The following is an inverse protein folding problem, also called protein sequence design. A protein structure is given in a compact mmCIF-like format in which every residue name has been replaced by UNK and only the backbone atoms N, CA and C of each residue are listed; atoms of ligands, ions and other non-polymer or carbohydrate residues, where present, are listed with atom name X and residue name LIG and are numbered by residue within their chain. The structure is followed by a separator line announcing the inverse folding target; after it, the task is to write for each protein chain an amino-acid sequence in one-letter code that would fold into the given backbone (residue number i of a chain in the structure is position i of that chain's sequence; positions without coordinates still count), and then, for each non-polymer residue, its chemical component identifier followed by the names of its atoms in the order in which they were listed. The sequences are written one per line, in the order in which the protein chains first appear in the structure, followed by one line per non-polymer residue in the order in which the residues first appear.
data_IF_223483327926
#
_entry.id   IF_223483327926
#
_cell.length_a   1.000
_cell.length_b   1.000
_cell.length_c   1.000
_cell.angle_alpha   90.00
_cell.angle_beta   90.00
_cell.angle_gamma   90.00
#
_symmetry.space_group_name_H-M   'P 1'
#
loop_
_entity.id
_entity.type
_entity.pdbx_description
1 polymer ?
#
# COMPACT_ATOMS: atom_id res chain seq x y z
N UNK A 1 -32.60 -26.34 -89.42
CA UNK A 1 -31.52 -27.54 -88.56
C UNK A 1 -29.81 -26.60 -88.27
N UNK A 2 -30.26 -26.35 -86.67
CA UNK A 2 -29.49 -25.94 -85.64
C UNK A 2 -27.83 -25.60 -86.25
N UNK A 3 -27.22 -24.72 -85.68
CA UNK A 3 -26.22 -24.62 -85.24
C UNK A 3 -25.53 -22.89 -84.59
N UNK A 4 -25.53 -22.84 -83.40
CA UNK A 4 -24.73 -22.14 -82.84
C UNK A 4 -24.91 -20.78 -83.24
N UNK A 5 -25.46 -19.19 -82.82
CA UNK A 5 -25.78 -18.76 -81.66
C UNK A 5 -24.02 -18.24 -81.18
N UNK A 6 -23.24 -17.44 -81.85
CA UNK A 6 -22.54 -16.86 -81.27
C UNK A 6 -22.40 -15.73 -80.08
N UNK A 7 -22.50 -16.60 -79.08
CA UNK A 7 -22.73 -15.94 -77.41
C UNK A 7 -21.79 -14.48 -77.54
N UNK A 8 -21.92 -13.57 -77.94
CA UNK A 8 -21.33 -12.29 -77.92
C UNK A 8 -21.66 -12.16 -76.69
N UNK A 9 -20.93 -12.14 -75.55
CA UNK A 9 -20.82 -12.54 -74.18
C UNK A 9 -19.56 -11.44 -73.78
N UNK A 10 -18.67 -11.05 -74.40
CA UNK A 10 -17.50 -10.40 -74.23
C UNK A 10 -17.72 -8.92 -74.24
N UNK A 11 -18.91 -7.81 -74.64
CA UNK A 11 -18.96 -7.13 -74.49
C UNK A 11 -19.75 -6.13 -73.70
N UNK A 12 -20.34 -6.86 -72.83
CA UNK A 12 -21.90 -6.62 -71.69
C UNK A 12 -20.79 -6.69 -70.21
N UNK A 13 -19.86 -6.83 -70.13
CA UNK A 13 -18.59 -6.61 -69.06
C UNK A 13 -17.83 -5.66 -69.43
N UNK A 14 -17.64 -4.50 -70.34
CA UNK A 14 -16.00 -3.90 -70.56
C UNK A 14 -16.44 -2.56 -69.93
N UNK A 15 -17.90 -2.44 -69.19
CA UNK A 15 -18.12 -0.74 -68.36
C UNK A 15 -18.00 -1.41 -67.11
N UNK A 16 -17.34 -2.16 -66.22
CA UNK A 16 -16.86 -1.58 -64.61
C UNK A 16 -15.45 -0.89 -65.07
N UNK A 17 -16.13 0.87 -65.19
CA UNK A 17 -15.03 1.92 -64.93
C UNK A 17 -14.86 1.78 -63.85
N UNK A 18 -13.64 1.69 -63.34
CA UNK A 18 -12.71 2.01 -62.15
C UNK A 18 -13.47 2.98 -60.90
N UNK A 19 -14.07 2.06 -60.43
CA UNK A 19 -14.77 2.27 -58.97
C UNK A 19 -13.97 2.22 -58.46
N UNK A 20 -12.98 3.53 -57.95
CA UNK A 20 -12.95 4.16 -56.70
C UNK A 20 -11.70 3.28 -55.50
N UNK A 21 -10.61 3.59 -56.37
CA UNK A 21 -9.21 3.20 -55.49
C UNK A 21 -9.45 3.99 -54.43
N UNK A 22 -10.04 4.71 -54.12
CA UNK A 22 -9.82 6.29 -53.52
C UNK A 22 -10.42 5.67 -51.83
N UNK A 23 -11.63 4.88 -51.63
CA UNK A 23 -12.26 4.51 -50.72
C UNK A 23 -11.32 3.89 -49.85
N UNK A 24 -10.45 2.87 -50.10
CA UNK A 24 -9.34 2.13 -49.12
C UNK A 24 -8.61 3.18 -48.61
N UNK A 25 -8.19 4.03 -48.55
CA UNK A 25 -7.04 4.76 -47.98
C UNK A 25 -7.85 5.89 -47.21
N UNK A 26 -9.33 6.66 -46.96
CA UNK A 26 -9.94 7.31 -45.92
C UNK A 26 -10.29 6.38 -44.61
N UNK A 27 -10.72 4.41 -45.39
CA UNK A 27 -11.11 4.28 -43.93
C UNK A 27 -9.82 3.70 -43.46
N UNK A 28 -8.66 3.40 -43.98
CA UNK A 28 -7.56 3.09 -42.90
C UNK A 28 -7.18 4.40 -42.19
N UNK A 29 -6.91 5.42 -42.31
CA UNK A 29 -6.38 6.97 -42.08
C UNK A 29 -7.75 7.00 -40.82
N UNK A 30 -9.29 6.57 -41.19
CA UNK A 30 -9.62 6.43 -39.75
C UNK A 30 -9.40 5.58 -39.04
N UNK A 31 -9.49 4.69 -38.98
CA UNK A 31 -8.91 3.45 -38.33
C UNK A 31 -7.82 3.83 -37.44
N UNK A 32 -6.55 4.51 -38.03
CA UNK A 32 -5.21 4.95 -37.46
C UNK A 32 -5.78 5.91 -36.11
N UNK A 33 -6.77 7.15 -36.65
CA UNK A 33 -7.36 7.64 -35.67
C UNK A 33 -8.24 7.37 -34.67
N UNK A 34 -9.02 6.24 -34.73
CA UNK A 34 -9.61 5.87 -34.00
C UNK A 34 -8.72 5.05 -32.91
N UNK A 35 -7.71 4.66 -33.73
CA UNK A 35 -6.68 3.76 -32.56
C UNK A 35 -6.06 4.97 -31.46
N UNK A 36 -5.63 5.85 -31.95
CA UNK A 36 -5.12 6.95 -31.36
C UNK A 36 -5.57 7.56 -30.25
N UNK A 37 -7.54 7.69 -30.48
CA UNK A 37 -7.94 8.35 -29.65
C UNK A 37 -8.16 7.15 -28.27
N UNK A 38 -8.86 5.86 -28.76
CA UNK A 38 -8.35 4.59 -27.86
C UNK A 38 -7.35 4.46 -26.88
N UNK A 39 -6.13 4.65 -27.78
CA UNK A 39 -5.26 4.23 -27.12
C UNK A 39 -4.59 5.88 -25.97
N UNK A 40 -5.12 7.42 -26.34
CA UNK A 40 -5.23 8.40 -25.61
C UNK A 40 -6.06 7.80 -24.13
N UNK A 41 -7.49 7.76 -24.43
CA UNK A 41 -8.64 7.24 -23.75
C UNK A 41 -7.60 6.28 -22.48
N UNK A 42 -6.96 5.21 -22.96
CA UNK A 42 -6.39 4.21 -22.10
C UNK A 42 -5.44 4.74 -21.38
N UNK A 43 -4.67 5.46 -21.74
CA UNK A 43 -3.61 6.07 -21.14
C UNK A 43 -4.10 7.21 -20.36
N UNK A 44 -4.83 7.87 -20.54
CA UNK A 44 -5.60 8.80 -19.60
C UNK A 44 -6.06 8.09 -18.61
N UNK A 45 -7.59 7.12 -18.61
CA UNK A 45 -7.70 6.25 -17.66
C UNK A 45 -6.63 5.63 -16.41
N UNK A 46 -5.19 5.19 -17.18
CA UNK A 46 -4.55 4.73 -16.93
C UNK A 46 -3.59 5.64 -15.30
N UNK A 47 -3.81 6.75 -15.71
CA UNK A 47 -2.81 7.81 -15.09
C UNK A 47 -4.32 8.29 -14.31
N UNK A 48 -5.30 8.86 -14.67
CA UNK A 48 -6.29 8.90 -13.54
C UNK A 48 -6.52 7.79 -13.05
N UNK A 49 -6.41 6.37 -12.67
CA UNK A 49 -6.47 5.44 -11.42
C UNK A 49 -5.76 5.49 -11.01
N UNK A 50 -4.15 5.82 -11.39
CA UNK A 50 -3.27 6.01 -10.70
C UNK A 50 -3.50 6.91 -9.89
N UNK A 51 -3.78 8.10 -9.91
CA UNK A 51 -3.78 9.47 -9.25
C UNK A 51 -5.35 9.19 -8.06
N UNK A 52 -5.57 8.52 -8.39
CA UNK A 52 -6.81 8.10 -7.24
C UNK A 52 -6.64 6.70 -6.33
N UNK A 53 -5.34 6.27 -6.38
CA UNK A 53 -4.34 5.57 -5.75
C UNK A 53 -3.62 6.26 -4.36
N UNK A 54 -3.19 7.26 -4.73
CA UNK A 54 -3.00 8.38 -3.54
C UNK A 54 -3.83 9.48 -3.19
N UNK A 55 -5.40 8.86 -3.16
CA UNK A 55 -6.50 9.18 -2.83
C UNK A 55 -6.12 9.50 -0.68
N UNK A 56 -5.76 10.26 0.14
CA UNK A 56 -5.38 10.75 1.29
C UNK A 56 -6.73 9.92 1.71
N UNK A 57 -6.58 8.16 2.34
CA UNK A 57 -7.59 7.77 3.31
C UNK A 57 -7.21 8.53 4.63
N UNK A 58 -8.37 8.60 4.83
CA UNK A 58 -8.61 9.81 6.55
C UNK A 58 -7.76 8.84 7.34
N UNK A 59 -6.51 9.53 7.92
CA UNK A 59 -5.29 8.45 8.84
C UNK A 59 -6.22 8.40 9.99
N UNK A 60 -6.46 7.27 10.33
CA UNK A 60 -6.61 6.92 11.81
C UNK A 60 -6.03 7.58 12.78
N UNK A 61 -6.84 8.27 13.92
CA UNK A 61 -5.85 8.87 14.84
C UNK A 61 -5.31 7.64 16.03
N UNK A 62 -4.01 8.28 16.19
CA UNK A 62 -2.73 7.60 16.98
C UNK A 62 -3.92 7.08 17.69
N UNK A 63 -4.27 7.27 18.29
CA UNK A 63 -5.20 7.00 20.26
C UNK A 63 -6.14 5.87 19.75
N UNK A 64 -6.59 6.38 18.03
CA UNK A 64 -7.89 5.41 18.19
C UNK A 64 -7.30 3.89 17.47
N UNK A 65 -5.81 3.97 17.30
CA UNK A 65 -5.26 2.80 16.86
C UNK A 65 -4.73 2.34 17.85
N UNK A 66 -3.69 3.04 18.89
CA UNK A 66 -3.31 2.66 20.21
C UNK A 66 -3.69 3.37 20.96
N UNK A 67 -5.07 2.77 22.25
CA UNK A 67 -5.96 3.20 22.68
C UNK A 67 -4.78 4.37 24.24
N UNK A 68 -3.75 3.32 24.37
CA UNK A 68 -2.54 3.86 25.50
C UNK A 68 -1.93 5.36 24.98
N UNK A 69 -1.98 5.91 23.99
CA UNK A 69 -1.30 7.14 23.08
C UNK A 69 -2.41 8.27 23.77
N UNK A 70 -3.68 8.00 23.81
CA UNK A 70 -4.79 8.59 24.53
C UNK A 70 -4.57 9.00 26.09
N UNK A 71 -3.81 7.91 26.85
CA UNK A 71 -3.95 8.24 27.90
C UNK A 71 -3.04 9.67 28.52
N UNK A 72 -2.90 9.87 29.51
CA UNK A 72 -1.83 10.64 30.35
C UNK A 72 -0.63 10.15 30.83
N UNK A 73 0.39 10.56 30.53
CA UNK A 73 1.71 10.36 30.66
C UNK A 73 1.74 10.18 32.34
N UNK A 74 2.60 8.87 32.70
CA UNK A 74 2.85 8.39 33.76
C UNK A 74 4.46 8.44 34.27
N UNK A 75 4.92 8.35 35.20
CA UNK A 75 6.55 7.86 35.36
C UNK A 75 6.98 7.21 35.11
N UNK A 76 6.04 5.73 34.77
CA UNK A 76 6.76 4.34 34.18
C UNK A 76 6.83 4.79 32.75
N UNK A 77 5.87 6.02 31.81
CA UNK A 77 5.90 5.98 30.56
C UNK A 77 7.16 6.71 30.24
N UNK A 78 7.97 7.21 31.32
CA UNK A 78 8.85 7.72 30.51
C UNK A 78 10.46 7.45 30.13
N UNK A 79 10.53 7.83 28.89
CA UNK A 79 12.34 6.53 28.58
C UNK A 79 13.11 7.86 29.40
N UNK A 80 14.38 7.50 29.53
CA UNK A 80 15.19 8.18 30.08
C UNK A 80 16.42 8.89 28.92
N UNK A 81 17.22 9.91 29.25
CA UNK A 81 17.18 10.64 28.17
C UNK A 81 18.67 10.11 27.24
N UNK A 82 19.53 9.04 27.95
CA UNK A 82 19.95 8.45 26.85
C UNK A 82 19.36 7.36 25.89
N UNK A 83 18.22 6.80 26.26
CA UNK A 83 17.40 6.41 25.42
C UNK A 83 16.97 6.90 24.13
N UNK A 84 16.43 8.20 24.78
CA UNK A 84 16.29 9.03 24.03
C UNK A 84 16.98 9.23 22.73
N UNK A 85 18.18 9.77 22.85
CA UNK A 85 18.99 9.94 21.68
C UNK A 85 19.19 9.28 20.72
N UNK A 86 18.90 8.03 20.96
CA UNK A 86 19.37 6.98 20.14
C UNK A 86 17.83 6.88 19.18
N UNK A 87 16.55 7.61 19.64
CA UNK A 87 15.17 7.52 19.15
C UNK A 87 14.77 8.50 18.41
N UNK A 88 13.48 8.62 17.39
CA UNK A 88 13.14 9.73 16.84
C UNK A 88 11.90 9.88 17.37
N UNK A 89 11.26 9.59 18.24
CA UNK A 89 10.27 9.69 18.92
C UNK A 89 10.37 11.37 19.88
N UNK A 90 8.53 11.57 20.27
CA UNK A 90 8.47 12.70 20.88
C UNK A 90 8.46 12.16 22.64
N UNK A 91 9.38 12.59 23.47
CA UNK A 91 9.72 11.81 24.47
C UNK A 91 8.26 12.12 25.24
N UNK A 92 7.28 13.27 25.09
CA UNK A 92 6.32 13.60 25.96
C UNK A 92 4.85 12.49 25.76
N UNK A 93 5.10 11.60 24.55
CA UNK A 93 4.29 10.72 23.72
C UNK A 93 4.53 9.36 24.30
N UNK A 94 5.61 8.80 25.08
CA UNK A 94 5.80 7.66 25.28
C UNK A 94 4.69 7.15 26.14
N UNK A 95 4.22 5.57 26.15
CA UNK A 95 3.58 5.32 26.93
C UNK A 95 3.79 3.53 27.21
N UNK A 96 4.23 3.29 28.31
CA UNK A 96 4.13 1.96 28.24
C UNK A 96 3.03 0.92 28.34
N UNK A 97 3.73 -0.36 27.56
CA UNK A 97 2.70 -0.94 26.98
C UNK A 97 2.35 -2.04 28.30
N UNK A 98 3.84 -2.71 28.60
CA UNK A 98 4.11 -3.60 29.33
C UNK A 98 5.49 -4.22 29.16
N UNK A 99 5.80 -5.17 29.88
CA UNK A 99 6.95 -5.46 30.33
C UNK A 99 6.78 -7.09 29.91
N UNK A 100 8.03 -7.81 29.40
CA UNK A 100 8.45 -9.17 29.13
C UNK A 100 9.44 -9.57 29.62
N UNK A 101 10.40 -10.82 28.95
CA UNK A 101 11.96 -11.72 29.25
C UNK A 101 12.64 -10.56 27.78
N UNK A 102 12.01 -9.89 26.81
CA UNK A 102 12.81 -8.82 26.24
C UNK A 102 12.92 -7.07 26.23
N UNK A 103 12.37 -7.23 27.45
CA UNK A 103 12.55 -5.70 28.18
C UNK A 103 11.45 -4.68 28.50
N UNK A 104 10.91 -3.57 28.37
CA UNK A 104 10.24 -2.94 28.20
C UNK A 104 9.41 -2.36 26.50
N UNK A 105 8.44 -2.34 26.39
CA UNK A 105 7.67 -2.43 25.24
C UNK A 105 7.00 -0.54 25.87
N UNK A 106 7.18 0.08 24.83
CA UNK A 106 6.17 1.52 24.62
C UNK A 106 5.76 1.35 23.47
N UNK A 107 4.56 2.48 23.15
CA UNK A 107 4.07 2.68 22.00
C UNK A 107 4.92 4.80 22.18
N UNK A 108 5.01 5.05 21.02
CA UNK A 108 5.25 6.87 21.30
C UNK A 108 4.82 7.08 19.38
N UNK A 109 5.03 8.51 19.56
CA UNK A 109 5.12 8.87 18.31
C UNK A 109 5.90 9.47 17.72
N UNK A 110 6.14 9.92 16.31
CA UNK A 110 7.68 10.57 16.14
C UNK A 110 6.60 11.91 15.82
N UNK A 111 7.86 12.62 15.27
CA UNK A 111 7.48 14.27 14.76
C UNK A 111 6.52 14.65 13.82
N UNK A 112 6.32 13.25 12.65
CA UNK A 112 5.25 13.04 11.44
C UNK A 112 3.84 12.90 12.26
N UNK A 113 3.58 11.78 13.75
CA UNK A 113 2.31 11.67 13.90
C UNK A 113 2.70 10.02 13.94
N UNK A 114 3.52 9.15 13.25
CA UNK A 114 3.83 7.98 13.18
C UNK A 114 3.72 7.40 14.40
N UNK A 115 3.07 6.36 14.51
CA UNK A 115 2.83 5.91 15.74
C UNK A 115 4.28 4.45 15.46
N UNK A 116 5.17 4.40 16.79
CA UNK A 116 6.08 4.41 16.96
C UNK A 116 6.08 2.55 18.07
N UNK A 117 6.48 1.74 17.77
CA UNK A 117 6.72 0.89 18.80
C UNK A 117 8.36 0.68 19.21
N UNK A 118 8.49 0.50 20.79
CA UNK A 118 10.03 0.79 20.96
C UNK A 118 9.81 -0.47 22.27
N UNK A 119 11.28 -0.74 21.86
CA UNK A 119 11.59 -1.89 22.88
C UNK A 119 12.69 -1.34 23.46
N UNK A 120 13.00 -1.23 24.70
CA UNK A 120 14.16 -0.92 25.62
C UNK A 120 14.36 -2.41 26.90
N UNK A 121 15.62 -2.88 26.51
CA UNK A 121 16.53 -3.75 27.31
C UNK A 121 17.61 -3.47 27.83
N UNK A 122 17.11 -3.72 29.06
CA UNK A 122 18.63 -3.35 29.74
C UNK A 122 19.85 -3.70 29.32
N UNK A 123 21.11 -2.79 29.50
CA UNK A 123 21.91 -3.06 28.76
C UNK A 123 22.66 -3.15 27.50
N UNK A 124 21.16 -2.98 25.98
CA UNK A 124 20.94 -3.02 24.94
C UNK A 124 20.65 -1.48 24.39
N UNK A 125 20.66 -1.42 22.95
CA UNK A 125 20.24 -0.25 22.65
C UNK A 125 18.89 -0.28 22.37
N UNK A 126 18.41 0.67 22.19
CA UNK A 126 16.75 0.63 22.26
C UNK A 126 16.37 0.38 20.69
N UNK A 127 15.06 -0.73 20.39
CA UNK A 127 14.84 -1.01 19.00
C UNK A 127 13.73 -0.18 18.83
N UNK A 128 13.45 0.31 17.70
CA UNK A 128 12.15 1.38 17.21
C UNK A 128 11.76 0.56 16.02
N UNK A 129 10.25 0.66 15.63
CA UNK A 129 9.94 0.89 14.14
C UNK A 129 8.74 1.50 14.26
N UNK A 130 8.42 2.17 13.31
CA UNK A 130 7.20 3.64 13.34
C UNK A 130 6.56 2.89 11.97
N UNK A 131 5.31 3.12 11.73
CA UNK A 131 4.21 3.21 10.90
C UNK A 131 3.02 4.79 10.95
N UNK A 132 2.76 4.86 9.61
CA UNK A 132 1.40 6.19 9.83
C UNK A 132 -0.04 5.17 10.60
N UNK A 133 -0.46 6.06 11.49
CA UNK A 133 -1.73 5.74 11.98
C UNK A 133 -2.60 4.87 11.24
N UNK A 134 -2.88 3.41 10.68
CA UNK A 134 -4.31 3.08 10.01
C UNK A 134 -5.10 2.06 11.14
N UNK A 135 -6.28 1.63 10.58
CA UNK A 135 -6.69 0.69 11.12
C UNK A 135 -6.17 -1.04 11.33
N UNK A 136 -5.09 -1.14 10.36
CA UNK A 136 -4.91 -2.67 10.09
C UNK A 136 -2.92 -2.14 10.03
N UNK A 137 -2.81 -1.16 11.33
CA UNK A 137 -1.07 -1.17 11.52
C UNK A 137 -0.63 -2.21 12.33
N UNK A 138 0.45 -2.41 12.14
CA UNK A 138 1.08 -3.85 12.40
C UNK A 138 2.27 -3.50 12.60
N UNK A 139 3.41 -3.37 13.91
CA UNK A 139 4.62 -3.19 13.86
C UNK A 139 5.47 -4.26 14.78
N UNK A 140 6.43 -4.59 13.97
CA UNK A 140 7.30 -5.60 14.67
C UNK A 140 8.97 -5.44 14.62
N UNK A 141 8.80 -5.64 15.70
CA UNK A 141 10.52 -4.92 16.85
C UNK A 141 11.31 -6.48 17.00
N UNK A 142 12.38 -6.39 16.77
CA UNK A 142 13.05 -7.56 17.17
C UNK A 142 14.34 -7.53 17.95
N UNK A 143 14.89 -8.51 18.24
CA UNK A 143 16.41 -8.68 19.28
C UNK A 143 17.58 -8.61 17.51
N UNK A 144 18.84 -8.39 18.27
CA UNK A 144 19.62 -8.36 17.40
C UNK A 144 20.07 -9.81 16.33
N UNK A 145 19.22 -11.08 16.94
CA UNK A 145 19.51 -12.10 16.55
C UNK A 145 18.38 -12.50 15.75
N UNK A 146 17.01 -11.86 15.54
CA UNK A 146 16.03 -11.79 15.15
C UNK A 146 14.91 -13.09 16.19
N UNK A 147 15.24 -13.90 17.08
CA UNK A 147 14.77 -14.98 17.55
C UNK A 147 13.77 -14.32 18.61
N UNK A 148 13.83 -13.30 19.18
CA UNK A 148 12.55 -12.70 19.72
C UNK A 148 11.82 -11.44 19.04
N UNK A 149 10.44 -11.55 18.83
CA UNK A 149 9.79 -10.75 18.15
C UNK A 149 8.50 -9.88 19.14
N UNK A 150 8.89 -8.84 19.02
CA UNK A 150 7.68 -8.07 19.84
C UNK A 150 6.74 -7.52 18.38
N UNK A 151 5.24 -7.42 18.63
CA UNK A 151 4.32 -7.36 17.62
C UNK A 151 3.15 -6.18 18.38
N UNK A 152 3.55 -4.87 18.01
CA UNK A 152 1.58 -3.51 18.02
C UNK A 152 1.24 -3.97 17.22
N UNK A 153 -0.02 -4.08 17.50
CA UNK A 153 -0.98 -4.30 16.15
C UNK A 153 -2.39 -3.33 16.50
N UNK A 154 -3.26 -2.52 15.99
CA UNK A 154 -4.14 -1.69 15.55
C UNK A 154 -5.54 -2.83 16.20
N UNK A 155 -5.34 -4.40 15.75
CA UNK A 155 -7.08 -4.69 15.35
C UNK A 155 -7.15 -5.58 17.06
N UNK A 156 -5.84 -5.69 17.90
CA UNK A 156 -5.52 -6.76 19.17
C UNK A 156 -6.28 -8.04 19.00
N UNK A 157 -5.72 -8.34 17.42
CA UNK A 157 -6.05 -10.08 17.14
C UNK A 157 -4.57 -10.75 17.61
N UNK A 158 -4.31 -11.53 17.95
CA UNK A 158 -3.31 -12.44 18.18
C UNK A 158 -3.04 -12.82 16.92
N UNK A 159 -1.70 -13.54 16.45
CA UNK A 159 -1.00 -13.00 15.22
C UNK A 159 -1.52 -14.94 15.06
N UNK A 160 -1.89 -15.48 13.27
CA UNK A 160 -2.33 -16.30 13.12
C UNK A 160 -0.94 -17.81 13.49
N UNK A 161 -0.12 -17.37 13.63
CA UNK A 161 1.47 -17.99 14.28
C UNK A 161 0.59 -18.79 15.58
N UNK A 162 1.85 -20.26 15.40
CA UNK A 162 1.56 -20.62 17.38
C UNK A 162 3.13 -19.75 17.94
N UNK A 163 2.93 -20.02 19.35
CA UNK A 163 3.80 -19.48 20.08
C UNK A 163 4.12 -17.90 20.85
N UNK A 164 2.73 -16.80 19.98
CA UNK A 164 2.39 -15.46 20.32
C UNK A 164 2.00 -16.02 21.69
N UNK A 165 2.68 -14.50 22.40
CA UNK A 165 1.58 -14.70 23.89
C UNK A 165 2.08 -13.09 24.12
N UNK A 166 0.31 -12.92 25.08
CA UNK A 166 -0.11 -11.43 25.26
C UNK A 166 0.63 -11.21 26.38
N UNK A 167 1.20 -9.95 26.36
CA UNK A 167 1.51 -8.98 26.81
C UNK A 167 0.38 -7.73 27.62
N UNK A 168 0.16 -7.02 26.51
CA UNK A 168 -0.66 -6.01 27.16
C UNK A 168 -2.06 -6.15 25.96
N UNK A 169 -3.22 -5.05 26.34
CA UNK A 169 -3.62 -5.14 25.07
C UNK A 169 -2.73 -4.60 23.75
N UNK A 170 -3.03 -4.99 22.14
CA UNK A 170 -2.22 -4.47 21.12
C UNK A 170 -1.41 -4.81 21.01
N UNK A 171 -0.47 -5.56 22.33
CA UNK A 171 0.80 -6.40 22.47
C UNK A 171 0.82 -7.72 22.71
N UNK A 172 1.88 -8.39 21.55
CA UNK A 172 1.95 -9.78 21.26
C UNK A 172 3.59 -10.16 21.74
N UNK A 173 4.36 -11.31 22.02
CA UNK A 173 5.65 -11.48 22.31
C UNK A 173 6.05 -12.83 21.49
N UNK A 174 6.89 -13.52 20.52
CA UNK A 174 7.31 -14.53 20.79
C UNK A 174 8.16 -14.40 20.82
N UNK A 175 8.84 -15.89 21.42
CA UNK A 175 10.80 -16.13 21.52
C UNK A 175 11.05 -16.91 19.86
#
# INVERSE_FOLDING_TARGET
MTTFEDLDLGEAFGDFGDAGTETRRLSRAWGVVAGLIAFALVALGLVWAGSQRDAPVAAASPESVVPALGAAQTAADRLAGAELDALTVVSSSTRLLGTSAWGSHYAALDQAGAVCLVTVLDGELPAQTCGGPSESLTLTTSDVDGRDVVLLTAQDTAPSADGWQRVAPHLWTRP
#
